data_IF_228075944767
#
_entry.id   IF_228075944767
#
_cell.length_a   1.000
_cell.length_b   1.000
_cell.length_c   1.000
_cell.angle_alpha   90.00
_cell.angle_beta   90.00
_cell.angle_gamma   90.00
#
_symmetry.space_group_name_H-M   'P 1'
#
loop_
_entity.id
_entity.type
_entity.pdbx_description
1 polymer ?
#
# COMPACT_ATOMS: atom_id res chain seq x y z
N UNK A 1 24.33 -4.13 7.61
CA UNK A 1 22.66 -4.05 7.50
C UNK A 1 22.70 -3.01 6.48
N UNK A 2 22.65 -3.55 5.39
CA UNK A 2 22.65 -2.23 4.03
C UNK A 2 21.27 -2.42 3.78
N UNK A 3 20.51 -0.97 3.84
CA UNK A 3 19.53 -0.41 2.87
C UNK A 3 18.42 -1.09 3.11
N UNK A 4 17.29 -0.41 4.23
CA UNK A 4 16.01 0.00 4.39
C UNK A 4 16.07 1.35 3.99
N UNK A 5 16.51 1.59 2.65
CA UNK A 5 16.04 2.73 2.48
C UNK A 5 14.17 3.16 2.38
N UNK A 6 14.36 4.42 3.25
CA UNK A 6 12.73 4.24 3.40
C UNK A 6 12.23 5.05 1.92
N UNK A 7 11.58 4.07 1.37
CA UNK A 7 10.98 3.87 0.14
C UNK A 7 9.03 4.11 0.75
N UNK A 8 9.17 6.08 0.43
CA UNK A 8 8.08 6.22 1.25
C UNK A 8 6.77 6.26 0.39
N UNK A 9 7.07 5.15 -0.42
CA UNK A 9 6.02 4.33 -1.38
C UNK A 9 4.84 3.17 -0.85
N UNK A 10 6.07 2.39 0.33
CA UNK A 10 5.20 1.56 0.97
C UNK A 10 4.01 2.03 1.92
N UNK A 11 4.59 3.65 2.74
CA UNK A 11 4.35 3.52 4.37
C UNK A 11 2.42 4.02 4.04
N UNK A 12 1.63 3.00 3.47
CA UNK A 12 0.32 3.29 4.22
C UNK A 12 -0.02 3.09 5.81
N UNK A 13 -0.93 3.43 6.45
CA UNK A 13 -1.21 3.30 7.67
C UNK A 13 -0.82 2.09 8.19
N UNK A 14 -1.63 1.08 7.52
CA UNK A 14 -1.36 -0.30 8.00
C UNK A 14 -0.21 -0.47 8.15
N UNK A 15 0.74 -0.64 7.62
CA UNK A 15 1.90 -0.80 7.06
C UNK A 15 2.50 -0.39 8.29
N UNK A 16 2.79 0.74 8.62
CA UNK A 16 3.30 1.69 9.88
C UNK A 16 2.91 1.55 11.10
N UNK A 17 1.78 1.18 11.29
CA UNK A 17 1.07 0.09 12.19
C UNK A 17 1.60 -0.58 13.02
N UNK A 18 1.60 -1.43 11.57
CA UNK A 18 2.56 -2.84 11.88
C UNK A 18 3.88 -2.80 12.68
N UNK A 19 4.51 -1.74 11.76
CA UNK A 19 5.90 -1.76 12.12
C UNK A 19 6.10 -1.13 13.19
N UNK A 20 5.30 0.07 13.98
CA UNK A 20 5.44 0.08 15.03
C UNK A 20 5.19 -0.55 16.42
N UNK A 21 3.73 -1.46 16.18
CA UNK A 21 4.10 -3.04 17.10
C UNK A 21 5.27 -3.66 17.27
N UNK A 22 5.56 -4.24 15.93
CA UNK A 22 7.22 -4.94 15.74
C UNK A 22 8.14 -4.04 16.22
N UNK A 23 8.40 -2.97 16.75
CA UNK A 23 9.11 -2.10 17.40
C UNK A 23 9.18 -2.25 18.19
N UNK A 24 7.73 -1.93 19.18
CA UNK A 24 7.38 -2.14 20.61
C UNK A 24 7.14 -3.66 21.00
N UNK A 25 7.36 -4.48 19.98
CA UNK A 25 7.55 -6.47 20.71
C UNK A 25 8.55 -6.63 20.65
N UNK A 26 9.70 -5.70 19.56
CA UNK A 26 11.32 -6.12 19.30
C UNK A 26 12.00 -5.58 20.89
N UNK A 27 11.54 -4.46 21.35
CA UNK A 27 11.85 -3.89 22.43
C UNK A 27 11.36 -4.15 24.04
N UNK A 28 10.13 -5.17 24.08
CA UNK A 28 9.41 -6.22 24.98
C UNK A 28 10.44 -7.00 24.76
N UNK A 29 10.54 -7.93 23.72
CA UNK A 29 11.74 -9.10 24.19
C UNK A 29 13.09 -8.90 24.17
N UNK A 30 13.60 -7.25 23.91
CA UNK A 30 15.27 -6.79 24.34
C UNK A 30 15.11 -7.23 25.65
N UNK A 31 14.09 -6.59 26.27
CA UNK A 31 13.94 -6.53 27.79
C UNK A 31 14.11 -7.72 28.50
N UNK A 32 12.44 -8.30 28.83
CA UNK A 32 12.44 -9.62 29.03
C UNK A 32 13.50 -10.75 28.84
N UNK A 33 13.31 -10.94 27.54
CA UNK A 33 14.27 -11.73 26.93
C UNK A 33 13.50 -13.41 27.30
N UNK A 34 12.41 -13.24 27.06
CA UNK A 34 11.61 -14.50 27.66
C UNK A 34 11.25 -15.18 26.19
N UNK A 35 11.14 -16.32 26.34
CA UNK A 35 10.63 -17.17 24.75
C UNK A 35 8.91 -16.57 24.13
N UNK A 36 8.35 -15.89 24.99
CA UNK A 36 7.43 -15.62 24.90
C UNK A 36 7.18 -14.26 24.22
N UNK A 37 7.86 -13.58 24.49
CA UNK A 37 8.07 -12.21 24.07
C UNK A 37 9.08 -12.17 22.81
N UNK A 38 9.52 -12.89 22.31
CA UNK A 38 10.82 -13.46 21.28
C UNK A 38 9.66 -14.24 20.36
N UNK A 39 8.86 -15.01 20.70
CA UNK A 39 8.03 -15.62 20.20
C UNK A 39 6.71 -14.13 19.18
N UNK A 40 6.19 -13.61 20.13
CA UNK A 40 5.64 -12.41 19.29
C UNK A 40 6.17 -11.85 18.30
N UNK A 41 7.32 -11.21 18.96
CA UNK A 41 7.92 -10.23 18.09
C UNK A 41 8.57 -10.99 16.51
N UNK A 42 8.89 -12.64 16.78
CA UNK A 42 8.44 -13.10 15.28
C UNK A 42 7.61 -13.16 14.54
N UNK A 43 6.46 -13.42 15.25
CA UNK A 43 4.91 -13.37 14.31
C UNK A 43 4.78 -12.04 13.60
N UNK A 44 4.66 -11.04 14.39
CA UNK A 44 4.51 -9.58 13.83
C UNK A 44 5.60 -9.06 13.15
N UNK A 45 7.12 -9.46 12.96
CA UNK A 45 8.02 -9.59 11.99
C UNK A 45 7.24 -10.10 10.63
N UNK A 46 6.74 -11.45 10.77
CA UNK A 46 6.37 -12.09 9.58
C UNK A 46 5.15 -11.25 9.17
N UNK A 47 4.37 -10.77 9.76
CA UNK A 47 2.92 -9.97 9.39
C UNK A 47 3.32 -8.75 8.74
N UNK A 48 4.15 -8.23 9.16
CA UNK A 48 4.96 -6.78 8.20
C UNK A 48 5.22 -7.04 7.46
N UNK A 49 6.26 -8.55 7.08
CA UNK A 49 7.02 -8.53 6.24
C UNK A 49 6.11 -9.33 4.67
N UNK A 50 4.94 -9.49 5.38
CA UNK A 50 3.86 -10.37 4.42
C UNK A 50 2.51 -9.31 4.01
N UNK A 51 2.59 -8.20 4.82
CA UNK A 51 1.68 -6.98 4.20
C UNK A 51 2.45 -5.96 2.96
N UNK A 52 3.76 -5.93 3.66
CA UNK A 52 4.77 -5.35 2.64
C UNK A 52 4.76 -5.79 1.04
N UNK A 53 4.97 -7.23 1.23
CA UNK A 53 4.86 -8.11 0.06
C UNK A 53 3.36 -8.18 -0.69
N UNK A 54 2.79 -8.21 0.07
CA UNK A 54 1.21 -8.22 -0.73
C UNK A 54 0.98 -7.08 -1.65
N UNK A 55 1.20 -5.69 -0.75
CA UNK A 55 1.16 -4.41 -1.37
C UNK A 55 2.24 -3.91 -2.12
N UNK A 56 3.56 -4.73 -2.27
CA UNK A 56 4.54 -4.74 -3.76
C UNK A 56 3.91 -5.87 -4.48
N UNK A 57 3.39 -6.62 -4.43
CA UNK A 57 2.21 -7.34 -5.03
C UNK A 57 1.32 -6.61 -6.05
N UNK A 58 0.63 -5.96 -4.87
CA UNK A 58 -0.84 -5.32 -5.67
C UNK A 58 -0.37 -3.69 -6.52
N UNK A 59 0.92 -3.31 -6.17
CA UNK A 59 1.38 -1.95 -6.90
C UNK A 59 2.08 -2.60 -8.21
N UNK A 60 2.08 -3.81 -8.71
CA UNK A 60 3.04 -4.29 -9.90
C UNK A 60 1.71 -4.90 -10.40
N UNK A 61 0.76 -5.08 -10.20
CA UNK A 61 -0.35 -5.49 -10.92
C UNK A 61 -1.15 -4.44 -11.21
N UNK A 62 -1.14 -3.15 -10.24
CA UNK A 62 -1.87 -1.91 -11.26
C UNK A 62 -0.92 -1.53 -11.81
N UNK A 63 0.63 -1.28 -12.28
CA UNK A 63 1.30 -1.12 -13.07
C UNK A 63 1.17 -2.13 -13.96
N UNK A 64 0.65 -2.50 -14.62
CA UNK A 64 0.44 -3.90 -15.54
C UNK A 64 0.14 -3.39 -17.00
N UNK A 65 0.78 -3.09 -17.85
CA UNK A 65 -0.01 -2.63 -19.10
C UNK A 65 -1.49 -2.93 -19.29
N UNK A 66 -2.07 -3.86 -19.49
CA UNK A 66 -2.89 -4.52 -19.64
C UNK A 66 -4.33 -3.87 -18.64
N UNK A 67 -3.82 -3.49 -17.26
CA UNK A 67 -4.41 -3.91 -16.02
C UNK A 67 -4.79 -2.01 -15.98
N UNK A 68 -3.55 -1.25 -16.31
CA UNK A 68 -3.83 0.32 -16.50
C UNK A 68 -4.74 0.62 -17.44
N UNK A 69 -4.52 0.02 -18.56
CA UNK A 69 -5.38 -0.24 -19.95
C UNK A 69 -6.80 -0.20 -19.62
N UNK A 70 -7.10 -1.10 -18.82
CA UNK A 70 -8.57 -1.45 -18.57
C UNK A 70 -9.01 -0.43 -17.69
N UNK A 71 -8.20 -0.11 -16.37
CA UNK A 71 -8.52 0.75 -15.34
C UNK A 71 -8.89 2.25 -16.26
N UNK A 72 -8.34 2.83 -17.53
CA UNK A 72 -8.50 3.68 -18.30
C UNK A 72 -9.56 4.15 -19.13
N UNK A 73 -10.06 2.43 -19.53
CA UNK A 73 -11.02 1.96 -20.20
C UNK A 73 -12.70 2.10 -19.37
N UNK A 74 -12.20 1.67 -18.37
CA UNK A 74 -13.37 1.62 -16.87
C UNK A 74 -14.12 3.23 -17.03
N UNK A 75 -12.50 3.91 -16.63
CA UNK A 75 -13.06 5.67 -16.84
C UNK A 75 -13.45 6.04 -17.80
N UNK A 76 -12.91 5.66 -19.03
CA UNK A 76 -13.46 6.23 -20.13
C UNK A 76 -15.11 6.14 -20.15
N UNK A 77 -15.54 4.62 -20.32
CA UNK A 77 -16.75 3.98 -20.35
C UNK A 77 -17.57 4.59 -19.04
N UNK A 78 -17.17 4.89 -17.60
CA UNK A 78 -18.00 5.42 -16.86
C UNK A 78 -18.47 6.59 -16.99
N UNK A 79 -17.33 7.59 -17.73
CA UNK A 79 -17.21 8.78 -18.02
C UNK A 79 -18.42 9.08 -19.15
N UNK A 80 -18.34 7.83 -19.93
CA UNK A 80 -19.59 7.97 -21.39
C UNK A 80 -20.82 7.91 -21.10
N UNK A 81 -21.49 7.15 -19.93
CA UNK A 81 -22.48 6.88 -19.44
C UNK A 81 -22.87 8.55 -18.50
N UNK A 82 -21.82 8.95 -17.72
CA UNK A 82 -21.73 10.38 -17.16
C UNK A 82 -22.09 11.37 -18.13
N UNK A 83 -21.24 11.54 -19.02
CA UNK A 83 -21.43 12.34 -20.12
C UNK A 83 -22.56 12.72 -21.13
N UNK A 84 -23.85 12.08 -20.65
CA UNK A 84 -25.01 12.16 -21.05
C UNK A 84 -25.40 13.32 -20.29
N UNK A 85 -24.88 13.43 -18.49
CA UNK A 85 -25.26 13.98 -17.75
C UNK A 85 -24.97 15.53 -17.35
N UNK A 86 -23.36 15.23 -17.69
CA UNK A 86 -22.69 16.81 -17.47
C UNK A 86 -21.78 17.39 -18.33
N UNK A 87 -22.31 18.19 -19.41
CA UNK A 87 -22.20 19.12 -20.23
C UNK A 87 -21.11 20.05 -19.26
N UNK A 88 -20.18 21.04 -19.56
CA UNK A 88 -18.70 21.76 -18.91
C UNK A 88 -18.67 21.25 -17.90
N UNK A 89 -17.47 20.76 -17.45
CA UNK A 89 -16.16 21.53 -16.52
C UNK A 89 -15.43 20.58 -16.75
N UNK A 90 -14.21 20.11 -17.72
CA UNK A 90 -13.02 19.62 -17.09
C UNK A 90 -12.81 18.47 -17.01
N UNK A 91 -12.29 17.71 -17.95
CA UNK A 91 -11.75 16.13 -17.68
C UNK A 91 -10.42 15.91 -17.38
N UNK A 92 -9.22 16.74 -17.63
CA UNK A 92 -8.41 16.69 -17.45
C UNK A 92 -7.76 16.93 -16.07
N UNK A 93 -7.88 18.00 -15.54
CA UNK A 93 -7.98 17.97 -14.32
C UNK A 93 -8.23 17.53 -13.20
N UNK A 94 -9.47 16.00 -13.39
CA UNK A 94 -9.58 15.52 -12.78
C UNK A 94 -8.82 13.90 -12.74
N UNK A 95 -8.31 14.14 -14.29
CA UNK A 95 -7.61 12.86 -14.48
C UNK A 95 -6.04 13.13 -13.73
N UNK A 96 -5.27 14.14 -13.73
CA UNK A 96 -4.28 14.42 -12.64
C UNK A 96 -4.41 13.74 -10.89
N UNK A 97 -5.63 14.21 -10.23
CA UNK A 97 -6.29 13.88 -8.88
C UNK A 97 -6.25 12.77 -8.70
N UNK A 98 -6.27 11.49 -9.73
CA UNK A 98 -6.87 10.26 -9.51
C UNK A 98 -5.55 9.40 -9.52
N UNK A 99 -4.79 10.21 -9.75
CA UNK A 99 -3.43 9.26 -9.75
C UNK A 99 -2.46 9.67 -8.88
N UNK A 100 -2.88 10.97 -8.19
CA UNK A 100 -2.46 10.65 -6.39
C UNK A 100 -2.70 9.78 -5.49
#
# INVERSE_FOLDING_TARGET
MKIFRKNKRWETPEVNALRDEVETARTIAMVHGDGESMGLYRVLKKRLKQAIEMKVRNIKYINEPENRSRAIWTVIYSKTKVKKKLKKKKIIEFVFEAFD
#
